data_IF_044606754015
#
_entry.id   IF_044606754015
#
_cell.length_a   1.000
_cell.length_b   1.000
_cell.length_c   1.000
_cell.angle_alpha   90.00
_cell.angle_beta   90.00
_cell.angle_gamma   90.00
#
_symmetry.space_group_name_H-M   'P 1'
#
loop_
_entity.id
_entity.type
_entity.pdbx_description
1 polymer ?
#
# COMPACT_ATOMS: atom_id res chain seq x y z
N UNK A 1 -18.48 -22.94 -41.96
CA UNK A 1 -17.13 -23.26 -40.91
C UNK A 1 -17.50 -21.48 -40.67
N UNK A 2 -18.17 -21.59 -39.77
CA UNK A 2 -18.22 -20.14 -38.55
C UNK A 2 -17.70 -20.32 -37.37
N UNK A 3 -16.66 -20.51 -36.71
CA UNK A 3 -16.68 -20.77 -35.74
C UNK A 3 -16.25 -19.39 -35.02
N UNK A 4 -14.60 -18.84 -35.37
CA UNK A 4 -13.62 -18.01 -35.11
C UNK A 4 -14.46 -16.53 -34.50
N UNK A 5 -15.98 -16.39 -35.05
CA UNK A 5 -16.28 -14.71 -34.47
C UNK A 5 -17.24 -15.22 -33.32
N UNK A 6 -17.27 -16.22 -32.88
CA UNK A 6 -18.13 -17.09 -31.34
C UNK A 6 -17.43 -16.50 -30.44
N UNK A 7 -16.16 -17.40 -30.28
CA UNK A 7 -14.70 -17.38 -29.38
C UNK A 7 -14.40 -15.83 -29.56
N UNK A 8 -14.31 -15.36 -30.41
CA UNK A 8 -13.68 -13.65 -29.81
C UNK A 8 -14.53 -12.55 -28.81
N UNK A 9 -15.83 -12.97 -29.18
CA UNK A 9 -16.92 -12.02 -28.94
C UNK A 9 -17.07 -12.62 -27.43
N UNK A 10 -16.84 -13.56 -26.81
CA UNK A 10 -16.94 -14.12 -25.62
C UNK A 10 -15.72 -14.07 -24.68
N UNK A 11 -14.53 -13.84 -25.39
CA UNK A 11 -13.12 -13.53 -24.61
C UNK A 11 -13.28 -11.73 -24.40
N UNK A 12 -13.76 -11.03 -25.76
CA UNK A 12 -14.30 -9.52 -25.24
C UNK A 12 -14.75 -9.12 -23.93
N UNK A 13 -16.53 -10.24 -23.83
CA UNK A 13 -17.09 -9.63 -22.59
C UNK A 13 -16.52 -10.25 -21.46
N UNK A 14 -15.71 -11.46 -21.06
CA UNK A 14 -15.10 -11.84 -19.69
C UNK A 14 -13.93 -10.57 -19.43
N UNK A 15 -13.65 -10.01 -20.79
CA UNK A 15 -11.86 -9.18 -20.44
C UNK A 15 -12.59 -8.06 -20.18
N UNK A 16 -13.91 -7.90 -20.26
CA UNK A 16 -14.42 -6.11 -20.08
C UNK A 16 -15.13 -6.58 -18.42
N UNK A 17 -15.57 -7.64 -18.15
CA UNK A 17 -15.83 -7.42 -16.51
C UNK A 17 -15.13 -7.74 -15.43
N UNK A 18 -13.63 -8.52 -15.92
CA UNK A 18 -12.70 -8.47 -15.26
C UNK A 18 -12.59 -7.14 -14.90
N UNK A 19 -11.83 -6.20 -15.60
CA UNK A 19 -11.43 -4.89 -15.79
C UNK A 19 -12.93 -4.11 -14.61
N UNK A 20 -13.60 -4.34 -15.24
CA UNK A 20 -14.57 -3.28 -14.00
C UNK A 20 -14.78 -3.85 -12.82
N UNK A 21 -14.38 -5.18 -12.40
CA UNK A 21 -14.08 -5.81 -10.99
C UNK A 21 -12.62 -5.38 -10.88
N UNK A 22 -11.83 -5.05 -11.33
CA UNK A 22 -10.28 -4.69 -11.14
C UNK A 22 -10.54 -3.40 -10.76
N UNK A 23 -11.68 -2.40 -11.38
CA UNK A 23 -11.53 -0.50 -11.26
C UNK A 23 -12.25 -0.55 -10.12
N UNK A 24 -13.34 -1.32 -9.52
CA UNK A 24 -14.03 -1.27 -8.66
C UNK A 24 -13.17 -1.69 -7.09
N UNK A 25 -12.51 -2.72 -7.50
CA UNK A 25 -11.32 -3.10 -6.22
C UNK A 25 -10.62 -2.20 -5.80
N UNK A 26 -9.76 -0.96 -7.30
CA UNK A 26 -9.00 -0.02 -6.89
C UNK A 26 -9.71 1.18 -6.39
N UNK A 27 -10.69 1.36 -6.36
CA UNK A 27 -11.47 2.06 -5.87
C UNK A 27 -11.75 2.45 -4.04
N UNK A 28 -12.24 1.42 -4.18
CA UNK A 28 -12.39 0.52 -2.81
C UNK A 28 -10.88 0.67 -1.82
N UNK A 29 -9.70 0.11 -2.51
CA UNK A 29 -8.45 0.23 -1.74
C UNK A 29 -8.26 1.68 -1.72
N UNK A 30 -8.32 2.34 -2.66
CA UNK A 30 -8.09 4.30 -2.42
C UNK A 30 -8.96 4.93 -1.37
N UNK A 31 -10.28 4.46 -1.08
CA UNK A 31 -11.47 5.07 -0.02
C UNK A 31 -10.64 4.76 0.84
N UNK A 32 -10.34 3.16 1.52
CA UNK A 32 -9.71 2.69 2.52
C UNK A 32 -8.51 3.43 2.89
N UNK A 33 -7.44 3.56 1.94
CA UNK A 33 -6.33 4.34 1.78
C UNK A 33 -6.86 5.80 3.04
N UNK A 34 -7.81 6.94 2.28
CA UNK A 34 -8.05 7.94 2.30
C UNK A 34 -8.60 7.64 3.58
N UNK A 35 -9.82 6.89 3.85
CA UNK A 35 -9.82 6.63 5.34
C UNK A 35 -8.89 6.48 6.59
N UNK A 36 -8.28 5.65 6.36
CA UNK A 36 -6.64 5.25 7.03
C UNK A 36 -5.82 6.27 7.39
N UNK A 37 -5.51 7.58 5.99
CA UNK A 37 -4.76 8.70 6.36
C UNK A 37 -5.77 9.64 7.37
N UNK A 38 -7.10 9.25 7.34
CA UNK A 38 -7.75 10.63 8.05
C UNK A 38 -7.99 9.93 9.71
N UNK A 39 -7.64 8.73 9.71
CA UNK A 39 -7.62 8.23 11.24
C UNK A 39 -6.54 8.33 11.75
N UNK A 40 -5.46 8.29 11.30
CA UNK A 40 -4.04 8.51 11.57
C UNK A 40 -3.82 10.15 11.69
N UNK A 41 -4.49 11.10 10.84
CA UNK A 41 -4.76 12.71 11.51
C UNK A 41 -5.32 12.49 12.95
N UNK A 42 -6.17 11.70 12.80
CA UNK A 42 -7.26 12.21 14.25
C UNK A 42 -6.95 11.59 15.58
N UNK A 43 -5.78 10.62 15.03
CA UNK A 43 -5.28 9.84 16.23
C UNK A 43 -3.93 10.34 16.30
N UNK A 44 -3.35 11.33 15.58
CA UNK A 44 -2.31 12.44 16.55
C UNK A 44 -2.98 13.52 16.62
N UNK A 45 -4.67 13.91 16.39
CA UNK A 45 -4.99 15.18 16.93
C UNK A 45 -5.56 14.65 18.48
N UNK A 46 -5.91 13.40 19.26
CA UNK A 46 -6.26 13.11 19.74
C UNK A 46 -5.17 13.16 21.24
N UNK A 47 -3.87 12.46 20.88
CA UNK A 47 -2.55 12.68 21.38
C UNK A 47 -2.08 13.71 21.55
N UNK A 48 -2.36 14.65 20.88
CA UNK A 48 -1.51 15.89 20.96
C UNK A 48 -2.66 16.69 22.27
N UNK A 49 -3.73 16.32 22.14
CA UNK A 49 -5.05 16.87 23.22
C UNK A 49 -4.94 16.35 24.67
N UNK A 50 -4.13 14.75 24.45
CA UNK A 50 -3.97 14.01 25.91
C UNK A 50 -2.88 14.73 26.37
N UNK A 51 -1.88 15.13 25.55
CA UNK A 51 -0.43 15.80 26.02
C UNK A 51 -0.98 17.27 26.37
N UNK A 52 -1.88 17.95 26.62
CA UNK A 52 -2.24 19.42 27.12
C UNK A 52 -2.75 19.17 27.98
N UNK A 53 -3.89 18.36 28.48
CA UNK A 53 -4.54 18.26 29.07
C UNK A 53 -4.32 17.13 30.19
N UNK A 54 -4.31 17.75 31.85
CA UNK A 54 -3.61 16.89 32.67
C UNK A 54 -4.69 15.88 33.24
N UNK A 55 -6.05 16.77 33.06
CA UNK A 55 -7.29 15.81 34.45
C UNK A 55 -8.54 15.36 33.50
N UNK A 56 -8.22 15.48 32.44
CA UNK A 56 -9.81 15.05 31.17
C UNK A 56 -9.30 13.60 30.60
N UNK A 57 -8.82 12.91 30.49
CA UNK A 57 -8.73 11.85 30.26
C UNK A 57 -9.14 10.53 29.98
N UNK A 58 -10.37 10.49 30.85
CA UNK A 58 -10.73 8.60 30.42
C UNK A 58 -11.80 8.49 29.41
N UNK A 59 -12.47 9.32 28.72
CA UNK A 59 -13.43 9.52 27.60
C UNK A 59 -12.51 9.58 26.49
N UNK A 60 -11.51 10.32 26.24
CA UNK A 60 -10.52 10.82 25.35
C UNK A 60 -9.89 9.70 24.88
N UNK A 61 -9.01 8.85 26.19
CA UNK A 61 -8.40 7.24 25.88
C UNK A 61 -8.89 6.33 25.33
N UNK A 62 -10.51 6.22 26.28
CA UNK A 62 -11.44 4.97 25.12
C UNK A 62 -11.70 5.11 23.88
N UNK A 63 -11.97 6.09 23.33
CA UNK A 63 -11.95 6.89 22.13
C UNK A 63 -10.59 6.52 20.92
N UNK A 64 -9.45 6.99 21.58
CA UNK A 64 -8.46 6.50 21.22
C UNK A 64 -7.89 5.08 20.92
N UNK A 65 -8.05 4.52 21.76
CA UNK A 65 -8.28 3.27 22.35
C UNK A 65 -8.83 2.31 20.87
N UNK A 66 -10.21 2.88 21.12
CA UNK A 66 -10.96 2.59 19.76
C UNK A 66 -10.59 2.84 18.36
N UNK A 67 -10.16 3.89 18.23
CA UNK A 67 -9.80 4.74 17.16
C UNK A 67 -8.41 4.19 16.59
N UNK A 68 -7.53 3.56 17.31
CA UNK A 68 -6.26 2.77 16.89
C UNK A 68 -6.59 1.46 16.67
N UNK A 69 -7.57 0.65 17.08
CA UNK A 69 -7.97 -0.39 16.69
C UNK A 69 -9.23 -0.62 15.45
N UNK A 70 -10.19 0.86 14.97
CA UNK A 70 -10.05 1.05 13.85
C UNK A 70 -9.35 0.92 12.80
N UNK A 71 -8.12 2.13 13.08
CA UNK A 71 -7.31 2.26 12.16
C UNK A 71 -5.89 0.97 11.65
N UNK A 72 -6.37 0.16 12.42
CA UNK A 72 -5.39 -0.98 12.70
C UNK A 72 -6.05 -2.42 11.69
N UNK A 73 -7.45 -2.14 12.19
CA UNK A 73 -8.67 -2.93 11.13
C UNK A 73 -8.56 -2.57 9.44
N UNK A 74 -8.37 -1.12 9.19
CA UNK A 74 -8.31 -0.33 8.21
C UNK A 74 -6.94 -1.11 7.08
N UNK A 75 -6.01 -0.59 7.87
CA UNK A 75 -4.47 -1.14 7.50
C UNK A 75 -4.47 -2.40 7.05
N UNK A 76 -4.88 -2.81 7.64
CA UNK A 76 -5.30 -4.52 7.95
C UNK A 76 -6.16 -5.19 6.33
N UNK A 77 -7.31 -4.66 6.08
CA UNK A 77 -8.25 -4.82 4.96
C UNK A 77 -7.28 -4.14 3.93
N UNK A 78 -6.83 -3.00 4.12
CA UNK A 78 -5.88 -2.34 2.76
C UNK A 78 -4.86 -3.14 2.25
N UNK A 79 -4.47 -3.69 3.21
CA UNK A 79 -3.34 -4.76 3.63
C UNK A 79 -3.53 -6.41 2.43
N UNK A 80 -4.94 -7.18 3.18
CA UNK A 80 -5.63 -8.08 2.50
C UNK A 80 -5.66 -7.72 0.71
N UNK A 81 -6.10 -6.40 0.40
CA UNK A 81 -6.86 -6.51 -0.38
C UNK A 81 -5.71 -5.87 -1.57
N UNK A 82 -5.12 -5.44 -1.18
CA UNK A 82 -3.29 -5.27 -1.85
C UNK A 82 -2.86 -6.63 -2.41
N UNK A 83 -2.48 -7.33 -1.32
CA UNK A 83 -2.21 -9.26 -1.82
C UNK A 83 -3.18 -10.08 -2.76
N UNK A 84 -4.73 -9.39 -2.58
CA UNK A 84 -5.35 -10.27 -3.59
C UNK A 84 -5.22 -9.65 -4.94
N UNK A 85 -5.30 -8.36 -4.95
CA UNK A 85 -5.06 -7.43 -6.25
C UNK A 85 -3.54 -8.03 -6.84
N UNK A 86 -2.73 -8.57 -6.18
CA UNK A 86 -1.71 -8.93 -6.83
C UNK A 86 -1.28 -11.27 -7.43
N UNK A 87 -2.53 -11.29 -6.38
CA UNK A 87 -2.79 -12.81 -6.25
C UNK A 87 -3.57 -13.65 -7.59
N UNK A 88 -4.66 -12.21 -8.16
CA UNK A 88 -5.49 -12.51 -8.96
C UNK A 88 -4.94 -12.53 -10.11
N UNK A 89 -3.38 -11.88 -10.21
CA UNK A 89 -2.72 -12.14 -11.91
C UNK A 89 -2.26 -13.52 -12.67
N UNK A 90 -1.84 -13.62 -13.93
CA UNK A 90 -2.07 -14.43 -14.69
C UNK A 90 -0.72 -14.79 -14.68
N UNK A 91 -0.09 -16.27 -14.48
CA UNK A 91 1.42 -16.15 -14.66
C UNK A 91 2.30 -15.36 -15.42
N UNK A 92 3.54 -15.06 -14.71
CA UNK A 92 4.09 -14.01 -15.83
C UNK A 92 4.49 -14.50 -17.50
N UNK A 93 3.72 -14.36 -18.40
CA UNK A 93 4.22 -14.62 -19.47
C UNK A 93 4.65 -13.13 -20.02
N UNK A 94 6.30 -13.63 -19.98
CA UNK A 94 7.09 -12.92 -20.59
C UNK A 94 6.84 -11.20 -20.88
N UNK A 95 7.43 -10.35 -20.04
CA UNK A 95 7.58 -8.94 -20.22
C UNK A 95 7.81 -8.32 -21.40
N UNK A 96 7.75 -8.51 -22.35
CA UNK A 96 7.95 -8.14 -23.54
C UNK A 96 6.58 -7.75 -24.32
N UNK A 97 5.50 -8.67 -24.01
CA UNK A 97 4.23 -8.85 -24.70
C UNK A 97 3.01 -8.54 -23.17
N UNK A 98 3.47 -7.84 -22.01
CA UNK A 98 2.35 -7.76 -21.22
C UNK A 98 1.24 -6.44 -22.13
N UNK A 99 0.03 -7.26 -21.87
CA UNK A 99 -1.31 -6.55 -22.42
C UNK A 99 -1.67 -5.04 -21.76
N UNK A 100 -1.84 -4.31 -22.44
CA UNK A 100 -2.17 -2.79 -22.31
C UNK A 100 -2.92 -3.08 -20.59
N UNK A 101 -4.09 -4.31 -20.60
CA UNK A 101 -4.42 -4.44 -19.27
C UNK A 101 -3.79 -4.69 -18.07
N UNK A 102 -2.66 -5.49 -18.58
CA UNK A 102 -1.81 -6.21 -17.32
C UNK A 102 -0.86 -4.74 -16.84
N UNK A 103 -0.27 -3.85 -17.55
CA UNK A 103 0.04 -2.71 -17.05
C UNK A 103 -0.52 -1.80 -16.61
N UNK A 104 -1.87 -1.41 -16.92
CA UNK A 104 -3.02 -0.94 -16.09
C UNK A 104 -2.29 -1.16 -14.68
N UNK A 105 -3.39 -2.45 -14.58
CA UNK A 105 -2.95 -3.43 -12.94
C UNK A 105 -1.99 -3.19 -12.50
N UNK A 106 -1.13 -3.25 -12.92
CA UNK A 106 0.83 -3.67 -12.27
C UNK A 106 0.75 -2.12 -12.20
N UNK A 107 0.39 -1.16 -12.70
CA UNK A 107 0.98 0.50 -12.01
C UNK A 107 -0.23 1.10 -11.57
N UNK A 108 -1.60 0.69 -11.13
CA UNK A 108 -2.33 1.12 -9.97
C UNK A 108 -2.03 0.19 -9.08
N UNK A 109 -1.99 -0.94 -8.63
CA UNK A 109 -1.81 -1.56 -7.69
C UNK A 109 0.25 -1.10 -6.95
N UNK A 110 1.12 -0.81 -7.89
CA UNK A 110 2.01 0.09 -7.68
C UNK A 110 2.03 1.53 -7.54
N UNK A 111 1.40 2.01 -7.38
CA UNK A 111 0.83 3.31 -7.24
C UNK A 111 -0.14 3.40 -5.45
N UNK A 112 -0.88 2.49 -5.58
CA UNK A 112 -2.08 1.96 -4.38
C UNK A 112 -0.56 1.33 -3.33
N UNK A 113 -0.12 0.65 -3.18
CA UNK A 113 1.06 0.39 -2.24
C UNK A 113 2.18 1.15 -2.30
N UNK A 114 2.57 2.23 -2.89
CA UNK A 114 3.75 3.13 -2.22
C UNK A 114 2.44 4.29 -1.73
N UNK A 115 1.69 4.53 -1.98
CA UNK A 115 0.44 5.12 -0.75
C UNK A 115 0.19 4.93 0.15
N UNK A 116 -0.29 3.43 0.12
CA UNK A 116 -0.38 2.76 1.71
C UNK A 116 0.69 2.59 2.52
N UNK A 117 1.97 2.55 1.85
CA UNK A 117 3.23 2.74 2.64
C UNK A 117 3.68 4.18 3.11
N UNK A 118 3.66 5.12 2.35
CA UNK A 118 3.54 6.41 2.64
C UNK A 118 2.56 7.15 3.60
N UNK A 119 1.56 6.62 4.08
CA UNK A 119 0.31 7.32 4.93
C UNK A 119 0.53 6.00 6.31
N UNK A 120 0.86 4.68 6.53
CA UNK A 120 1.70 4.04 7.57
C UNK A 120 2.88 4.58 8.18
N UNK A 121 4.00 4.93 7.13
CA UNK A 121 5.14 5.59 7.32
C UNK A 121 4.97 7.01 8.05
N UNK A 122 4.24 8.07 7.86
CA UNK A 122 3.47 9.17 8.40
C UNK A 122 2.92 8.75 9.88
N UNK A 123 2.37 7.64 10.03
CA UNK A 123 1.38 7.59 10.93
C UNK A 123 2.59 6.61 11.93
N UNK A 124 3.31 6.40 11.68
CA UNK A 124 4.59 5.88 12.76
C UNK A 124 5.30 6.83 13.33
N UNK A 125 5.90 7.76 12.14
CA UNK A 125 6.36 9.13 12.65
C UNK A 125 5.78 9.83 13.71
N UNK A 126 4.20 9.92 13.56
CA UNK A 126 4.10 10.74 14.36
C UNK A 126 3.10 10.02 16.19
N UNK A 127 3.47 8.83 15.56
CA UNK A 127 3.35 7.97 17.28
C UNK A 127 5.08 8.12 17.40
N UNK A 128 6.13 7.96 16.92
CA UNK A 128 7.01 8.34 17.31
C UNK A 128 7.31 9.91 18.07
N UNK A 129 7.02 10.57 17.02
CA UNK A 129 6.97 11.85 18.12
C UNK A 129 6.20 12.05 19.11
N UNK A 130 4.68 11.62 19.50
CA UNK A 130 4.15 11.47 20.57
C UNK A 130 5.03 10.67 21.62
N UNK A 131 5.70 9.60 21.32
CA UNK A 131 6.62 8.99 22.52
C UNK A 131 6.98 9.62 23.00
N UNK A 132 8.36 10.67 21.88
CA UNK A 132 9.40 11.69 22.57
C UNK A 132 8.91 12.07 23.62
N UNK A 133 7.57 13.10 23.26
CA UNK A 133 7.39 14.11 24.27
C UNK A 133 6.60 13.37 25.43
N UNK A 134 5.87 12.00 25.69
CA UNK A 134 5.85 11.36 26.75
C UNK A 134 6.96 11.27 27.55
N UNK A 135 8.02 10.82 26.95
CA UNK A 135 9.14 10.52 27.54
C UNK A 135 9.65 12.05 27.83
N UNK A 136 9.73 13.14 27.12
CA UNK A 136 10.54 14.83 27.52
C UNK A 136 9.52 15.16 28.74
N UNK A 137 8.22 14.61 28.89
CA UNK A 137 7.41 14.78 30.07
C UNK A 137 8.00 14.00 31.10
N UNK A 138 8.09 12.97 31.36
CA UNK A 138 8.72 11.87 32.10
C UNK A 138 10.09 12.81 32.91
N UNK A 139 10.67 13.18 31.88
CA UNK A 139 12.00 13.48 32.27
C UNK A 139 11.97 15.06 33.06
N UNK A 140 11.01 15.56 32.61
CA UNK A 140 10.60 17.12 33.38
C UNK A 140 10.21 16.89 34.64
N UNK A 141 9.38 15.61 34.70
CA UNK A 141 8.92 15.55 36.36
C UNK A 141 9.50 14.80 36.98
N UNK A 142 10.72 14.10 36.59
CA UNK A 142 11.94 13.40 37.10
C UNK A 142 12.69 14.61 37.87
N UNK A 143 13.29 15.72 36.82
CA UNK A 143 13.35 16.98 37.39
C UNK A 143 13.05 18.11 38.41
N UNK A 144 11.78 18.32 38.54
CA UNK A 144 11.19 18.46 39.26
C UNK A 144 11.16 17.51 40.87
N UNK A 145 11.11 16.33 40.71
CA UNK A 145 11.51 15.79 42.14
C UNK A 145 13.33 15.79 42.39
N UNK A 146 14.14 17.04 41.55
CA UNK A 146 15.37 16.51 41.46
C UNK A 146 15.76 15.44 41.62
N UNK A 147 15.83 14.90 40.58
CA UNK A 147 16.07 13.19 39.84
C UNK A 147 16.33 13.87 38.91
N UNK A 148 17.89 14.11 38.46
CA UNK A 148 18.59 14.04 37.58
C UNK A 148 19.08 12.35 36.91
N UNK A 149 18.78 12.38 35.71
CA UNK A 149 18.40 11.14 34.93
C UNK A 149 18.76 11.29 33.35
N UNK A 150 20.24 10.47 32.83
CA UNK A 150 20.42 10.68 31.79
C UNK A 150 19.34 10.29 30.63
N UNK A 151 19.27 10.32 29.49
CA UNK A 151 18.23 9.76 28.59
C UNK A 151 18.46 8.37 28.48
N UNK A 152 19.84 7.87 28.78
CA UNK A 152 19.98 6.44 28.80
C UNK A 152 19.24 5.91 30.03
N UNK A 153 19.57 6.12 30.86
CA UNK A 153 18.81 5.99 32.41
C UNK A 153 17.48 6.38 32.25
N UNK A 154 16.69 6.92 31.78
CA UNK A 154 15.08 7.12 31.81
C UNK A 154 14.72 6.09 30.48
N UNK A 155 15.64 5.73 29.32
CA UNK A 155 15.21 4.80 28.51
C UNK A 155 15.39 3.73 29.18
N UNK A 156 16.17 2.78 29.82
CA UNK A 156 16.41 2.11 30.42
C UNK A 156 15.06 1.66 31.32
N UNK A 157 14.83 2.37 32.31
CA UNK A 157 13.88 2.67 33.31
C UNK A 157 12.25 2.58 32.33
N UNK A 158 11.96 3.47 31.35
CA UNK A 158 10.84 3.27 30.62
C UNK A 158 11.04 1.63 29.97
N UNK A 159 12.06 1.06 29.56
CA UNK A 159 12.21 -0.27 29.12
C UNK A 159 12.19 -1.63 30.56
N UNK A 160 11.52 -0.76 31.80
CA UNK A 160 11.63 -1.66 32.85
C UNK A 160 9.97 -1.43 33.68
N UNK A 161 9.18 -2.78 33.42
CA UNK A 161 7.64 -3.04 33.93
C UNK A 161 7.91 -2.06 35.30
N UNK A 162 8.64 -1.87 36.47
CA UNK A 162 8.79 -1.39 37.66
C UNK A 162 9.31 0.42 37.51
N UNK A 163 8.90 1.02 37.64
CA UNK A 163 8.88 2.52 37.91
C UNK A 163 8.96 2.80 39.07
N UNK A 164 8.29 2.13 39.75
CA UNK A 164 8.36 1.96 41.57
C UNK A 164 10.14 2.29 42.23
N UNK A 165 11.08 1.43 41.09
CA UNK A 165 12.29 1.24 41.99
C UNK A 165 12.56 2.85 41.50
N UNK A 166 12.49 3.17 40.35
CA UNK A 166 13.03 4.54 40.38
C UNK A 166 12.49 6.14 41.54
N UNK A 167 11.22 6.06 41.72
CA UNK A 167 10.22 6.84 42.76
C UNK A 167 10.34 6.51 43.92
N UNK A 168 10.75 5.37 44.77
CA UNK A 168 11.16 5.42 46.06
C UNK A 168 12.16 5.36 46.39
N UNK A 169 13.18 5.05 45.39
CA UNK A 169 14.74 5.08 46.14
C UNK A 169 15.35 6.59 46.42
N UNK A 170 16.05 6.75 47.58
CA UNK A 170 17.09 7.24 48.13
C UNK A 170 17.00 8.77 48.82
N UNK A 171 15.73 9.20 48.96
CA UNK A 171 15.76 10.43 50.18
C UNK A 171 14.47 10.83 50.80
N UNK A 172 14.82 10.96 52.31
CA UNK A 172 12.96 11.25 53.10
C UNK A 172 13.22 12.96 52.74
N UNK A 173 14.10 13.47 51.48
CA UNK A 173 14.05 15.30 52.09
C UNK A 173 13.50 15.53 50.50
N UNK A 174 13.80 14.26 49.93
CA UNK A 174 13.15 15.07 48.13
C UNK A 174 11.29 15.54 48.36
N UNK A 175 10.64 16.75 47.74
CA UNK A 175 9.67 16.48 47.72
C UNK A 175 9.21 16.60 46.31
N UNK A 176 8.70 15.12 46.92
CA UNK A 176 7.80 14.22 46.19
C UNK A 176 6.40 15.04 46.14
N UNK A 177 6.01 15.35 44.88
CA UNK A 177 4.94 15.38 44.82
C UNK A 177 3.92 14.45 44.40
N UNK A 178 2.64 13.81 45.13
CA UNK A 178 1.79 12.75 44.35
C UNK A 178 1.69 12.81 43.05
N UNK A 179 1.52 14.53 42.66
CA UNK A 179 1.46 14.63 41.57
C UNK A 179 2.36 14.31 40.09
N UNK A 180 3.46 14.86 40.64
CA UNK A 180 4.64 14.45 39.80
C UNK A 180 4.49 12.79 39.15
N UNK A 181 4.31 11.77 40.51
CA UNK A 181 4.66 10.61 39.90
C UNK A 181 3.51 10.29 39.40
N UNK A 182 2.06 10.52 39.94
CA UNK A 182 0.98 10.24 39.02
C UNK A 182 1.14 10.49 37.65
N UNK A 183 1.65 11.84 37.29
CA UNK A 183 1.89 11.75 35.62
C UNK A 183 2.83 10.90 35.05
N UNK A 184 3.90 10.98 36.27
CA UNK A 184 4.77 9.95 35.14
C UNK A 184 4.14 8.45 34.88
N UNK A 185 3.55 8.47 36.03
CA UNK A 185 2.78 6.93 35.73
C UNK A 185 2.00 6.87 34.57
N UNK A 186 1.34 7.87 34.53
CA UNK A 186 0.42 8.20 32.83
C UNK A 186 0.98 8.22 31.98
N UNK A 187 2.02 8.73 31.75
CA UNK A 187 2.73 8.99 30.65
C UNK A 187 3.57 7.86 30.11
N UNK A 188 4.05 7.35 30.95
CA UNK A 188 4.47 5.67 30.85
C UNK A 188 3.68 4.70 30.12
N UNK A 189 2.04 4.60 30.86
CA UNK A 189 1.49 4.12 30.49
C UNK A 189 0.68 4.12 28.90
N UNK A 190 0.78 5.43 28.44
CA UNK A 190 0.58 5.88 27.09
C UNK A 190 2.08 5.29 26.68
N UNK A 191 3.70 5.09 26.61
CA UNK A 191 3.96 4.62 26.08
C UNK A 191 3.72 3.15 25.95
N UNK A 192 3.33 2.51 26.43
CA UNK A 192 3.22 1.57 26.61
C UNK A 192 2.56 0.65 25.48
N UNK A 193 0.96 1.35 26.07
CA UNK A 193 -0.36 1.33 24.94
C UNK A 193 0.31 1.50 23.54
N UNK A 194 1.03 2.38 23.21
CA UNK A 194 1.79 3.28 21.80
C UNK A 194 2.72 1.99 21.03
N UNK A 195 3.59 1.57 22.46
CA UNK A 195 4.54 0.53 21.77
C UNK A 195 3.89 -0.85 20.73
N UNK A 196 2.80 -0.79 22.44
CA UNK A 196 1.92 -2.44 21.78
C UNK A 196 1.25 -2.13 20.73
N UNK A 197 0.59 -0.74 20.08
CA UNK A 197 0.18 -0.58 18.70
C UNK A 197 1.10 -0.27 17.74
N UNK A 198 2.62 -0.05 18.00
CA UNK A 198 2.93 0.08 16.51
C UNK A 198 3.56 -1.65 16.47
N UNK A 199 3.78 -2.34 17.43
CA UNK A 199 4.11 -4.01 17.32
C UNK A 199 3.21 -4.19 16.68
N UNK A 200 2.13 -4.56 17.20
CA UNK A 200 0.77 -4.84 16.35
C UNK A 200 0.86 -4.39 14.72
N UNK A 201 1.19 -2.93 13.96
CA UNK A 201 1.40 -2.41 12.89
C UNK A 201 2.71 -3.25 12.47
N UNK A 202 3.51 -4.33 12.85
CA UNK A 202 4.81 -4.58 12.76
C UNK A 202 4.44 -5.52 11.46
N UNK A 203 3.92 -6.61 11.67
CA UNK A 203 3.64 -7.87 10.15
C UNK A 203 2.75 -6.49 9.02
N UNK A 204 1.88 -5.48 9.34
CA UNK A 204 1.61 -4.84 7.85
C UNK A 204 3.08 -4.23 7.44
N UNK A 205 4.15 -3.43 8.28
CA UNK A 205 4.95 -2.83 7.71
C UNK A 205 5.54 -4.25 6.50
N UNK A 206 6.15 -5.16 7.26
CA UNK A 206 6.92 -6.42 6.80
C UNK A 206 6.59 -6.97 5.31
N UNK A 207 4.78 -6.92 5.60
CA UNK A 207 4.12 -7.44 4.24
C UNK A 207 4.39 -6.24 3.23
N UNK A 208 4.25 -5.12 3.75
CA UNK A 208 4.83 -3.43 2.77
C UNK A 208 5.78 -3.78 2.20
N UNK A 209 6.94 -3.65 3.08
CA UNK A 209 8.20 -3.83 2.72
C UNK A 209 8.23 -4.86 1.46
N UNK A 210 7.93 -6.22 1.84
CA UNK A 210 7.86 -7.12 0.68
C UNK A 210 7.23 -7.04 -0.60
N UNK A 211 5.89 -6.77 -0.69
CA UNK A 211 5.25 -6.17 -1.74
C UNK A 211 5.80 -4.92 -2.27
N UNK A 212 6.72 -3.75 -1.72
CA UNK A 212 7.53 -3.07 -2.53
C UNK A 212 8.85 -3.40 -3.15
N UNK A 213 9.43 -4.16 -2.21
CA UNK A 213 10.69 -4.89 -3.15
C UNK A 213 9.95 -5.44 -4.20
N UNK A 214 9.19 -6.59 -3.81
CA UNK A 214 8.72 -7.56 -5.52
C UNK A 214 8.38 -6.56 -6.78
N UNK A 215 7.62 -5.30 -6.40
CA UNK A 215 7.72 -4.31 -7.45
C UNK A 215 8.64 -3.60 -8.44
N UNK A 216 10.05 -3.68 -7.94
CA UNK A 216 11.29 -2.78 -8.54
C UNK A 216 11.17 -1.50 -8.77
N UNK A 217 12.03 -1.23 -9.05
CA UNK A 217 11.93 0.51 -10.10
C UNK A 217 10.85 0.54 -11.15
N UNK A 218 9.50 0.22 -11.06
CA UNK A 218 8.57 0.51 -12.04
C UNK A 218 8.43 1.98 -11.78
N UNK A 219 9.28 2.86 -11.71
CA UNK A 219 9.30 4.38 -11.50
C UNK A 219 9.65 4.65 -13.37
N UNK A 220 10.11 3.95 -14.19
CA UNK A 220 10.79 4.01 -15.49
C UNK A 220 9.83 2.92 -16.98
N UNK A 221 7.90 2.98 -15.84
CA UNK A 221 7.37 2.84 -16.68
C UNK A 221 6.23 3.42 -17.28
N UNK A 222 6.17 4.88 -17.24
CA UNK A 222 5.87 6.09 -18.27
C UNK A 222 5.81 6.02 -19.64
N UNK A 223 7.81 6.21 -19.27
CA UNK A 223 8.44 5.99 -20.99
C UNK A 223 8.29 4.30 -21.75
N UNK A 224 8.41 3.79 -20.78
CA UNK A 224 8.54 1.90 -21.10
C UNK A 224 6.79 1.88 -21.50
N UNK A 225 6.02 2.22 -21.07
CA UNK A 225 4.18 2.00 -21.31
C UNK A 225 4.20 3.01 -22.52
N UNK A 226 4.35 4.15 -22.94
CA UNK A 226 4.05 4.91 -24.04
C UNK A 226 5.01 4.37 -25.20
N UNK A 227 6.36 3.70 -25.19
CA UNK A 227 6.88 3.30 -26.14
C UNK A 227 6.03 2.03 -26.61
N UNK A 228 6.31 0.76 -25.89
CA UNK A 228 5.01 -0.29 -26.09
C UNK A 228 3.84 0.23 -26.61
N UNK A 229 2.81 1.55 -25.81
CA UNK A 229 1.97 1.72 -26.77
C UNK A 229 1.96 2.21 -28.48
N UNK A 230 3.36 2.81 -28.66
CA UNK A 230 3.74 3.53 -30.23
C UNK A 230 3.99 2.10 -30.82
N UNK A 231 4.78 0.87 -29.96
CA UNK A 231 4.89 0.00 -30.64
C UNK A 231 3.89 -0.90 -31.44
N UNK A 232 2.63 -0.82 -30.45
CA UNK A 232 1.32 -1.61 -31.50
C UNK A 232 0.79 -0.62 -32.18
N UNK A 233 0.58 0.77 -31.85
CA UNK A 233 0.06 1.57 -33.61
C UNK A 233 1.00 1.26 -34.47
N UNK A 234 2.24 1.21 -34.89
CA UNK A 234 2.96 0.92 -35.30
C UNK A 234 2.61 -0.67 -36.48
N UNK A 235 2.31 -1.91 -35.68
CA UNK A 235 2.56 -2.93 -35.90
C UNK A 235 1.09 -2.89 -36.48
N UNK A 236 -0.17 -2.43 -35.97
CA UNK A 236 -1.49 -2.06 -36.23
C UNK A 236 -1.45 -1.15 -37.40
N UNK A 237 -0.92 -0.25 -37.58
CA UNK A 237 -0.69 0.42 -39.20
C UNK A 237 -0.01 -0.49 -40.39
N UNK A 238 0.99 -1.17 -40.19
CA UNK A 238 1.08 -2.37 -40.62
C UNK A 238 0.39 -3.46 -41.52
N UNK A 239 -0.52 -3.61 -40.20
CA UNK A 239 -1.36 -4.91 -40.41
C UNK A 239 -2.69 -4.58 -41.67
N UNK A 240 -2.85 -2.73 -41.42
CA UNK A 240 -4.14 -2.21 -41.86
C UNK A 240 -3.86 -1.97 -43.56
N UNK A 241 -2.61 -1.70 -43.35
CA UNK A 241 -1.55 -1.50 -45.15
C UNK A 241 -1.39 -2.59 -45.72
N UNK A 242 -1.49 -3.68 -45.09
CA UNK A 242 -1.59 -5.27 -45.73
C UNK A 242 -2.81 -5.51 -46.19
N UNK A 243 -3.78 -5.21 -45.34
CA UNK A 243 -5.24 -5.08 -45.16
C UNK A 243 -5.70 -4.12 -46.67
N UNK A 244 -5.61 -3.17 -46.57
CA UNK A 244 -5.77 -2.13 -48.02
C UNK A 244 -5.12 -2.87 -49.18
N UNK A 245 -3.74 -3.33 -49.10
CA UNK A 245 -3.25 -3.82 -50.17
C UNK A 245 -4.02 -5.28 -50.73
N UNK A 246 -4.20 -5.89 -49.69
CA UNK A 246 -4.84 -6.98 -50.18
C UNK A 246 -6.24 -6.83 -50.69
N UNK A 247 -7.22 -5.56 -50.08
CA UNK A 247 -8.54 -4.77 -50.71
C UNK A 247 -8.43 -4.54 -52.21
N UNK A 248 -7.11 -3.38 -52.64
CA UNK A 248 -6.89 -3.34 -53.95
C UNK A 248 -6.29 -4.18 -54.86
N UNK A 249 -5.91 -5.66 -54.23
CA UNK A 249 -5.49 -6.67 -55.59
C UNK A 249 -5.98 -7.73 -54.72
N UNK A 250 -7.55 -7.96 -55.20
CA UNK A 250 -8.52 -8.58 -55.67
C UNK A 250 -7.89 -10.29 -55.81
N UNK A 251 -7.16 -10.48 -56.83
CA UNK A 251 -6.35 -11.28 -57.23
C UNK A 251 -5.54 -11.91 -56.73
N UNK A 252 -4.89 -11.36 -55.60
CA UNK A 252 -3.98 -12.38 -54.65
C UNK A 252 -4.53 -13.16 -53.70
N UNK A 253 -5.89 -13.39 -53.62
CA UNK A 253 -6.96 -14.39 -53.13
C UNK A 253 -6.89 -15.82 -53.61
N UNK A 254 -6.34 -15.67 -55.12
CA UNK A 254 -7.10 -16.91 -55.85
C UNK A 254 -5.58 -17.25 -56.87
N UNK A 255 -4.81 -18.13 -56.11
CA UNK A 255 -3.94 -19.35 -56.30
C UNK A 255 -4.68 -20.14 -56.85
N UNK A 256 -5.58 -20.18 -57.88
CA UNK A 256 -6.41 -21.45 -57.80
C UNK A 256 -5.38 -22.45 -58.11
N UNK A 257 -6.70 -23.58 -56.56
CA UNK A 257 -6.08 -24.60 -56.97
C UNK A 257 -5.09 -25.94 -58.09
N UNK A 258 -3.97 -26.23 -58.11
CA UNK A 258 -3.42 -26.79 -59.36
C UNK A 258 -4.34 -27.68 -60.36
N UNK A 259 -5.89 -28.42 -59.97
CA UNK A 259 -6.90 -28.71 -60.83
C UNK A 259 -7.61 -28.06 -61.55
N UNK A 260 -7.53 -26.79 -61.60
CA UNK A 260 -8.05 -25.52 -62.63
C UNK A 260 -7.00 -24.88 -63.54
N UNK A 261 -5.89 -25.21 -63.97
CA UNK A 261 -5.11 -24.80 -65.14
C UNK A 261 -5.13 -25.65 -65.86
N UNK A 262 -5.16 -25.06 -67.25
CA UNK A 262 -5.52 -25.34 -68.50
C UNK A 262 -4.45 -26.15 -68.53
N UNK A 263 -4.58 -27.58 -69.16
CA UNK A 263 -3.62 -28.22 -69.51
C UNK A 263 -3.21 -27.77 -71.18
N UNK A 264 -2.21 -27.47 -71.40
CA UNK A 264 -1.14 -26.98 -72.90
C UNK A 264 -1.41 -28.22 -73.12
N UNK A 265 -1.92 -28.60 -74.19
CA UNK A 265 -1.51 -29.52 -75.33
C UNK A 265 0.01 -28.99 -76.03
N UNK A 266 0.45 -30.59 -75.61
CA UNK A 266 2.18 -30.72 -76.13
C UNK A 266 1.58 -31.41 -77.51
N UNK A 267 1.92 -30.50 -78.85
CA UNK A 267 2.30 -31.09 -79.95
C UNK A 267 3.65 -31.43 -80.42
N UNK A 268 4.06 -32.53 -80.06
CA UNK A 268 5.27 -33.39 -80.73
C UNK A 268 4.80 -33.78 -82.00
N UNK A 269 5.92 -33.23 -83.05
CA UNK A 269 6.20 -33.85 -84.64
C UNK A 269 5.29 -34.48 -85.73
#
# INVERSE_FOLDING_TARGET
DKPQQQDNMTNSAESSSNMEDFFQTVGEVRSLIENLSSQAEEVESRQATILSFSNQDKGNKNELELLNNETRKTANLVRAKLKSMRENWPPDENSANASVIHRIQRNQHSHLTRWFAEVMRGHHEAQMSFRETCKAKIQRQLEIMDKVTTDEELEEMLQRDNLTIFISDNNSDCRITSQAVTEIERRHRDIISLECGVKELHEIFQDTALLLETQGELINNIEKNVTSAAEYVVDSKEETNKAVSFKKNRYKIASLPRFLKPFKKVNSI
#
